data_IF_496548905792
#
_entry.id   IF_496548905792
#
_cell.length_a   1.000
_cell.length_b   1.000
_cell.length_c   1.000
_cell.angle_alpha   90.00
_cell.angle_beta   90.00
_cell.angle_gamma   90.00
#
_symmetry.space_group_name_H-M   'P 1'
#
loop_
_entity.id
_entity.type
_entity.pdbx_description
1 polymer ?
#
# COMPACT_ATOMS: atom_id res chain seq x y z
N UNK A 1 -15.33 15.83 -11.08
CA UNK A 1 -14.63 14.98 -11.93
C UNK A 1 -15.31 13.41 -11.75
N UNK A 2 -15.54 12.89 -12.54
CA UNK A 2 -16.57 11.26 -12.71
C UNK A 2 -14.83 10.61 -12.23
N UNK A 3 -15.23 9.61 -11.60
CA UNK A 3 -14.11 8.32 -11.14
C UNK A 3 -13.43 8.28 -12.66
N UNK A 4 -13.82 8.04 -13.84
CA UNK A 4 -13.14 7.54 -14.90
C UNK A 4 -12.11 8.90 -15.16
N UNK A 5 -12.59 9.87 -15.07
CA UNK A 5 -11.93 11.32 -15.30
C UNK A 5 -11.04 10.94 -14.53
N UNK A 6 -10.74 10.86 -12.83
CA UNK A 6 -9.58 10.60 -12.60
C UNK A 6 -8.66 9.54 -12.53
N UNK A 7 -9.24 8.60 -12.59
CA UNK A 7 -8.46 7.31 -13.60
C UNK A 7 -7.69 7.57 -14.58
N UNK A 8 -8.11 8.30 -15.69
CA UNK A 8 -7.61 8.58 -16.41
C UNK A 8 -6.86 9.55 -16.52
N UNK A 9 -6.88 10.54 -15.65
CA UNK A 9 -5.70 11.26 -15.23
C UNK A 9 -4.56 10.78 -14.44
N UNK A 10 -5.18 10.15 -12.95
CA UNK A 10 -4.31 9.47 -12.61
C UNK A 10 -3.04 8.61 -13.62
N UNK A 11 -3.64 7.48 -14.33
CA UNK A 11 -2.75 6.77 -15.24
C UNK A 11 -1.95 7.70 -16.33
N UNK A 12 -2.57 8.94 -17.06
CA UNK A 12 -1.60 9.93 -17.47
C UNK A 12 -0.34 10.66 -16.74
N UNK A 13 -0.22 10.54 -15.60
CA UNK A 13 0.27 11.05 -14.56
C UNK A 13 1.56 10.32 -14.62
N UNK A 14 0.89 9.00 -14.20
CA UNK A 14 2.27 7.41 -13.91
C UNK A 14 2.98 7.55 -15.20
N UNK A 15 2.10 7.43 -16.24
CA UNK A 15 2.99 7.58 -17.57
C UNK A 15 3.62 8.61 -17.77
N UNK A 16 3.34 9.78 -17.91
CA UNK A 16 4.31 10.93 -17.87
C UNK A 16 5.42 11.05 -16.62
N UNK A 17 5.12 10.63 -15.45
CA UNK A 17 6.46 10.35 -14.55
C UNK A 17 7.15 9.35 -15.10
N UNK A 18 6.70 8.22 -15.44
CA UNK A 18 7.18 7.25 -15.51
C UNK A 18 8.92 7.61 -17.14
N UNK A 19 7.86 8.90 -17.98
CA UNK A 19 8.63 8.98 -19.32
C UNK A 19 9.63 9.76 -18.84
N UNK A 20 9.67 10.76 -17.86
CA UNK A 20 10.64 11.69 -17.27
C UNK A 20 11.56 11.10 -16.74
N UNK A 21 11.29 9.75 -16.11
CA UNK A 21 12.10 8.78 -15.51
C UNK A 21 12.99 7.89 -16.31
N UNK A 22 12.96 7.66 -17.90
CA UNK A 22 13.26 7.20 -18.51
C UNK A 22 12.80 5.48 -18.00
N UNK A 23 11.55 5.26 -17.47
CA UNK A 23 11.35 3.90 -17.37
C UNK A 23 9.89 3.76 -18.41
N UNK A 24 9.74 2.17 -18.66
CA UNK A 24 8.54 1.90 -18.94
C UNK A 24 7.16 2.16 -18.23
N UNK A 25 6.40 2.59 -18.87
CA UNK A 25 5.00 2.89 -18.55
C UNK A 25 4.42 2.13 -17.53
N UNK A 26 4.45 0.65 -18.32
CA UNK A 26 3.93 0.09 -17.26
C UNK A 26 4.86 -0.84 -16.03
N UNK A 27 5.54 0.00 -16.06
CA UNK A 27 6.68 -0.59 -15.18
C UNK A 27 6.20 -0.08 -13.48
N UNK A 28 5.03 0.76 -13.09
CA UNK A 28 4.29 1.25 -11.81
C UNK A 28 2.81 1.04 -12.15
N UNK A 29 2.59 -0.22 -10.71
CA UNK A 29 1.28 -0.38 -10.73
C UNK A 29 0.48 0.62 -9.42
N UNK A 30 -0.78 0.89 -9.84
CA UNK A 30 -1.97 1.41 -8.73
C UNK A 30 -2.62 0.66 -8.31
N UNK A 31 -2.47 1.15 -7.02
CA UNK A 31 -3.10 0.64 -5.82
C UNK A 31 -3.65 1.77 -5.55
N UNK A 32 -5.22 1.41 -5.86
CA UNK A 32 -6.30 2.20 -5.31
C UNK A 32 -6.90 1.80 -3.38
N UNK A 33 -6.46 3.19 -2.87
CA UNK A 33 -6.50 2.92 -1.40
C UNK A 33 -8.14 3.16 -0.92
N UNK A 34 -8.89 2.28 -0.78
CA UNK A 34 -10.26 2.57 -0.50
C UNK A 34 -10.86 2.20 0.58
N UNK A 35 -10.25 2.43 1.65
CA UNK A 35 -10.37 3.08 2.81
C UNK A 35 -11.46 3.82 3.05
N UNK A 36 -12.89 3.58 4.40
CA UNK A 36 -13.67 4.05 4.04
C UNK A 36 -14.56 4.49 2.72
N UNK A 37 -14.73 3.90 2.20
CA UNK A 37 -15.09 3.69 0.62
C UNK A 37 -16.32 3.14 0.84
N UNK A 38 -17.11 2.84 0.33
CA UNK A 38 -18.59 1.93 0.22
C UNK A 38 -17.94 0.67 -1.06
N UNK A 39 -19.00 -0.27 -0.71
CA UNK A 39 -18.85 -1.31 -1.77
C UNK A 39 -19.16 -0.85 -3.46
N UNK A 40 -20.31 0.04 -3.03
CA UNK A 40 -20.25 0.68 -4.35
C UNK A 40 -19.43 1.05 -5.25
N UNK A 41 -18.58 2.23 -4.27
CA UNK A 41 -17.49 2.81 -5.09
C UNK A 41 -16.65 1.63 -5.45
N UNK A 42 -16.01 0.99 -5.37
CA UNK A 42 -15.17 -0.24 -5.19
C UNK A 42 -15.45 -1.14 -6.60
N UNK A 43 -17.12 -1.03 -6.40
CA UNK A 43 -17.32 -1.72 -8.32
C UNK A 43 -17.84 -0.40 -8.80
N UNK A 44 -17.45 0.30 -8.95
CA UNK A 44 -17.89 0.96 -9.86
C UNK A 44 -16.19 1.50 -10.54
N UNK A 45 -14.77 1.46 -9.44
CA UNK A 45 -13.22 1.48 -10.10
C UNK A 45 -13.33 0.06 -10.84
N UNK A 46 -14.22 -0.84 -10.35
CA UNK A 46 -13.86 -1.95 -11.09
C UNK A 46 -14.28 -2.36 -12.48
N UNK A 47 -15.28 -1.55 -12.50
CA UNK A 47 -15.90 -1.63 -13.81
C UNK A 47 -15.07 -0.44 -15.23
N UNK A 48 -14.27 0.97 -14.40
CA UNK A 48 -13.25 1.45 -14.85
C UNK A 48 -12.12 0.35 -14.81
N UNK A 49 -11.81 -0.68 -15.06
CA UNK A 49 -10.70 -1.51 -14.84
C UNK A 49 -9.70 -1.50 -13.76
N UNK A 50 -9.97 -0.52 -12.38
CA UNK A 50 -9.33 -0.97 -11.65
C UNK A 50 -9.54 -2.15 -10.60
N UNK A 51 -8.50 -2.78 -10.58
CA UNK A 51 -8.62 -4.34 -9.95
C UNK A 51 -8.22 -4.57 -8.46
N UNK A 52 -6.95 -3.52 -8.52
CA UNK A 52 -6.06 -3.99 -7.18
C UNK A 52 -6.46 -2.35 -6.08
N UNK A 53 -6.88 -3.16 -4.72
CA UNK A 53 -7.16 -2.34 -3.85
C UNK A 53 -6.05 -2.34 -2.59
N UNK A 54 -6.60 -1.50 -1.82
CA UNK A 54 -5.83 -1.43 -0.44
C UNK A 54 -6.34 -0.41 0.77
N UNK A 55 -6.79 -2.00 1.46
CA UNK A 55 -7.14 -1.69 2.97
C UNK A 55 -6.62 -1.45 4.18
N UNK A 56 -6.53 -0.06 5.19
CA UNK A 56 -5.82 -0.43 6.43
C UNK A 56 -6.47 -0.46 7.48
N UNK A 57 -7.88 -1.24 7.56
CA UNK A 57 -8.32 -2.03 8.70
C UNK A 57 -8.90 -3.26 8.56
N UNK A 58 -8.63 -4.17 9.26
CA UNK A 58 -9.24 -5.50 9.41
C UNK A 58 -10.71 -5.93 9.44
N UNK A 59 -11.04 -4.97 10.14
CA UNK A 59 -12.55 -5.08 10.56
C UNK A 59 -13.56 -4.08 9.20
N UNK A 60 -12.85 -3.47 8.76
CA UNK A 60 -13.75 -2.68 7.38
C UNK A 60 -13.55 -3.59 6.10
N UNK A 61 -12.25 -3.95 5.90
CA UNK A 61 -12.31 -5.14 4.87
C UNK A 61 -13.18 -6.19 4.91
N UNK A 62 -12.87 -6.92 6.18
CA UNK A 62 -14.30 -8.11 6.28
C UNK A 62 -15.33 -7.80 6.28
N UNK A 63 -15.78 -6.59 6.62
CA UNK A 63 -17.37 -6.09 5.54
C UNK A 63 -17.25 -6.17 4.22
N UNK A 64 -16.67 -5.23 3.74
CA UNK A 64 -16.31 -4.86 2.57
C UNK A 64 -16.25 -6.06 1.41
N UNK A 65 -14.82 -6.65 1.64
CA UNK A 65 -14.54 -7.48 0.84
C UNK A 65 -15.10 -8.39 0.00
N UNK A 66 -16.34 -9.20 0.82
CA UNK A 66 -16.86 -10.02 0.15
C UNK A 66 -18.14 -9.48 -0.42
N UNK A 67 -18.62 -7.98 -0.87
CA UNK A 67 -19.48 -7.37 -0.92
C UNK A 67 -19.26 -7.17 -2.58
N UNK A 68 -17.79 -6.83 -2.94
CA UNK A 68 -16.98 -6.70 -3.41
C UNK A 68 -17.13 -7.83 -5.18
N UNK A 69 -16.89 -7.12 -6.67
CA UNK A 69 -15.92 -7.99 -7.14
C UNK A 69 -15.30 -9.26 -7.04
N UNK A 70 -15.25 -10.33 -6.87
CA UNK A 70 -13.93 -11.56 -6.86
C UNK A 70 -13.28 -11.25 -7.79
N UNK A 71 -13.24 -10.53 -9.11
CA UNK A 71 -12.10 -9.87 -9.78
C UNK A 71 -11.10 -9.32 -8.98
N UNK A 72 -11.43 -8.37 -7.73
CA UNK A 72 -10.43 -7.40 -7.15
C UNK A 72 -9.83 -8.31 -6.21
N UNK A 73 -8.32 -7.37 -6.26
CA UNK A 73 -7.40 -8.23 -5.70
C UNK A 73 -7.15 -6.87 -4.47
N UNK A 74 -6.39 -7.38 -2.80
CA UNK A 74 -6.59 -6.60 -1.85
C UNK A 74 -5.35 -6.67 -1.29
N UNK A 75 -4.55 -5.55 -1.22
CA UNK A 75 -3.36 -5.60 -0.23
C UNK A 75 -4.00 -5.14 1.02
N UNK A 76 -3.15 -5.31 2.17
CA UNK A 76 -3.17 -4.61 3.34
C UNK A 76 -2.41 -3.61 3.59
N UNK A 77 -2.36 -2.55 3.74
CA UNK A 77 -1.44 -1.31 3.91
C UNK A 77 -1.23 -0.69 5.31
N UNK A 78 -2.15 -1.09 5.75
CA UNK A 78 -2.30 -0.19 7.39
C UNK A 78 -1.59 -1.06 8.37
N UNK A 79 -1.75 -0.85 9.35
CA UNK A 79 -0.46 -1.20 10.94
C UNK A 79 -1.25 -2.02 10.97
N UNK A 80 -0.68 -3.73 11.30
CA UNK A 80 -1.06 -4.93 11.63
C UNK A 80 -0.36 -5.79 12.91
N UNK A 81 -1.96 -5.53 13.78
CA UNK A 81 -1.79 -6.30 14.61
C UNK A 81 -1.11 -7.94 14.65
N UNK A 82 -0.68 -8.36 15.66
CA UNK A 82 0.03 -10.16 15.53
C UNK A 82 -1.59 -10.61 15.81
N UNK A 83 -2.64 -10.28 16.30
CA UNK A 83 -3.95 -10.71 16.48
C UNK A 83 -4.99 -10.78 15.43
N UNK A 84 -4.46 -10.11 14.89
CA UNK A 84 -5.27 -10.18 13.25
C UNK A 84 -4.72 -10.45 11.89
N UNK A 85 -2.91 -11.33 12.54
CA UNK A 85 -2.69 -11.89 11.22
C UNK A 85 -3.51 -13.18 10.87
N UNK A 86 -4.28 -13.74 10.77
CA UNK A 86 -5.21 -14.73 10.45
C UNK A 86 -6.19 -14.29 9.32
N UNK A 87 -7.17 -13.08 10.05
CA UNK A 87 -8.02 -12.52 9.57
C UNK A 87 -7.44 -11.67 8.52
N UNK A 88 -6.18 -10.99 8.40
CA UNK A 88 -5.51 -10.50 7.58
C UNK A 88 -5.60 -11.65 5.87
N UNK A 89 -4.55 -13.04 6.40
CA UNK A 89 -4.48 -13.85 5.31
C UNK A 89 -5.51 -14.58 4.45
N UNK A 90 -6.80 -14.42 5.26
CA UNK A 90 -8.00 -15.04 4.51
C UNK A 90 -8.66 -13.73 3.70
N UNK A 91 -8.52 -12.44 3.98
CA UNK A 91 -8.53 -11.44 2.84
C UNK A 91 -8.05 -10.85 1.72
N UNK A 92 -6.21 -10.99 2.22
CA UNK A 92 -5.12 -10.22 1.33
C UNK A 92 -4.73 -11.39 0.89
N UNK A 93 -3.91 -10.47 -0.86
CA UNK A 93 -3.24 -11.58 -1.68
C UNK A 93 -1.81 -11.06 -0.98
N UNK A 94 -1.50 -9.58 -0.22
CA UNK A 94 -0.27 -9.25 0.17
C UNK A 94 -0.57 -8.16 1.38
N UNK A 95 0.71 -8.49 2.24
CA UNK A 95 0.77 -7.58 3.41
C UNK A 95 1.70 -6.52 3.57
N UNK A 96 1.56 -5.50 3.13
CA UNK A 96 2.50 -4.49 2.80
C UNK A 96 3.35 -4.18 3.62
N UNK A 97 2.82 -4.04 5.16
CA UNK A 97 2.84 -3.41 6.50
C UNK A 97 3.80 -4.54 7.51
N UNK A 98 4.40 -4.65 7.15
CA UNK A 98 5.71 -6.21 8.00
C UNK A 98 6.36 -4.93 8.62
N UNK A 99 6.56 -4.83 10.06
CA UNK A 99 7.28 -3.40 10.85
C UNK A 99 8.11 -4.14 12.10
N UNK A 100 8.03 -5.76 11.76
CA UNK A 100 9.08 -6.45 12.89
C UNK A 100 9.23 -7.94 12.50
N UNK A 101 10.56 -8.65 13.06
CA UNK A 101 10.59 -10.20 13.15
C UNK A 101 9.59 -10.84 13.83
N UNK A 102 9.36 -10.21 14.90
CA UNK A 102 7.74 -10.79 15.74
C UNK A 102 6.65 -11.02 14.62
N UNK A 103 6.22 -9.87 14.13
CA UNK A 103 5.16 -9.86 12.96
C UNK A 103 5.43 -10.72 12.01
N UNK A 104 6.68 -10.97 11.46
CA UNK A 104 6.75 -11.56 10.09
C UNK A 104 6.98 -13.04 10.74
N UNK A 105 7.50 -13.30 11.88
CA UNK A 105 7.30 -14.71 12.54
C UNK A 105 6.00 -15.43 12.78
N UNK A 106 4.60 -14.43 13.33
CA UNK A 106 3.29 -15.10 13.33
C UNK A 106 2.90 -14.87 11.62
N UNK A 107 3.23 -14.18 11.03
CA UNK A 107 2.61 -14.63 9.77
C UNK A 107 2.98 -15.97 9.14
N UNK A 108 4.76 -16.27 9.60
CA UNK A 108 4.97 -17.21 8.95
C UNK A 108 4.20 -18.43 9.67
N UNK A 109 4.45 -18.66 11.01
CA UNK A 109 3.37 -19.74 11.73
C UNK A 109 2.43 -20.08 11.14
N UNK A 110 1.49 -18.66 10.87
CA UNK A 110 -0.32 -18.97 10.24
C UNK A 110 -0.12 -19.42 9.14
N UNK A 111 0.69 -18.99 8.41
CA UNK A 111 0.88 -19.54 6.81
C UNK A 111 1.34 -21.39 6.73
N UNK A 112 2.31 -21.11 8.01
CA UNK A 112 2.13 -23.07 7.98
C UNK A 112 1.12 -23.52 8.36
N UNK A 113 0.42 -23.27 9.42
CA UNK A 113 -1.22 -23.59 9.48
C UNK A 113 -1.49 -24.04 8.48
N UNK A 114 -1.76 -22.64 7.24
CA UNK A 114 -2.87 -23.15 6.35
C UNK A 114 -2.06 -23.27 5.10
N UNK A 115 -1.32 -24.07 5.11
CA UNK A 115 -0.52 -24.72 4.04
C UNK A 115 -0.27 -23.95 2.76
N UNK A 116 0.32 -22.24 3.13
CA UNK A 116 0.20 -21.47 2.18
C UNK A 116 1.37 -20.33 2.00
N UNK A 117 1.89 -19.56 1.47
CA UNK A 117 2.60 -18.69 1.79
C UNK A 117 1.99 -17.45 1.48
N UNK A 118 2.54 -16.19 2.00
CA UNK A 118 2.58 -14.93 1.94
C UNK A 118 3.10 -13.76 1.55
N UNK A 119 3.30 -13.17 0.36
CA UNK A 119 3.76 -11.97 0.18
C UNK A 119 3.85 -10.97 0.58
N UNK A 120 4.64 -10.54 1.41
CA UNK A 120 5.03 -9.42 2.01
C UNK A 120 5.78 -8.39 1.49
N UNK A 121 5.33 -6.98 1.46
CA UNK A 121 6.60 -5.50 1.67
C UNK A 121 6.99 -5.23 3.30
N UNK A 122 8.17 -5.13 3.23
CA UNK A 122 9.06 -4.89 4.81
C UNK A 122 8.46 -3.65 4.70
N UNK A 123 7.73 -2.99 5.76
CA UNK A 123 7.37 -1.14 6.43
C UNK A 123 8.73 -0.69 6.48
N UNK A 124 9.15 0.25 5.94
CA UNK A 124 10.84 1.47 6.90
C UNK A 124 10.05 2.67 7.10
N UNK A 125 10.57 2.95 8.47
CA UNK A 125 10.28 4.92 8.66
C UNK A 125 11.90 5.00 8.32
N UNK A 126 11.40 5.61 6.98
CA UNK A 126 13.12 6.21 6.28
C UNK A 126 13.11 7.31 7.27
N UNK A 127 11.95 8.15 7.40
CA UNK A 127 12.47 9.44 8.68
C UNK A 127 12.65 9.97 9.73
N UNK A 128 12.73 8.34 10.35
CA UNK A 128 13.43 8.17 11.92
C UNK A 128 11.94 8.52 12.96
N UNK A 129 10.79 9.18 12.51
CA UNK A 129 9.39 9.82 13.16
C UNK A 129 8.84 8.45 14.45
N UNK A 130 9.63 8.66 15.61
CA UNK A 130 9.09 7.91 16.50
C UNK A 130 7.33 7.83 16.81
N UNK A 131 6.45 8.51 15.89
CA UNK A 131 5.15 7.97 16.07
C UNK A 131 4.73 7.34 14.87
N UNK A 132 5.69 6.88 14.27
CA UNK A 132 5.04 6.38 12.75
C UNK A 132 5.90 4.77 13.36
N UNK A 133 5.03 4.15 12.42
CA UNK A 133 5.36 2.45 12.35
C UNK A 133 6.27 1.97 11.22
N UNK A 134 7.19 1.11 10.92
CA UNK A 134 7.96 0.39 10.09
C UNK A 134 9.42 0.40 10.79
N UNK A 135 9.63 -0.66 10.09
CA UNK A 135 11.26 -0.86 10.60
C UNK A 135 12.33 0.48 10.56
N UNK A 136 13.09 0.77 12.06
CA UNK A 136 14.49 1.67 11.54
C UNK A 136 15.14 1.07 10.18
N UNK A 137 15.84 1.48 9.68
CA UNK A 137 16.87 1.11 8.18
C UNK A 137 18.03 0.11 8.70
N UNK A 138 18.49 0.31 9.64
CA UNK A 138 20.02 -0.42 9.88
C UNK A 138 18.82 -1.56 11.01
N UNK A 139 18.04 -1.67 11.63
CA UNK A 139 17.51 -2.30 11.83
C UNK A 139 16.68 -3.92 11.07
N UNK A 140 16.11 -3.32 10.29
CA UNK A 140 15.81 -3.98 9.13
C UNK A 140 17.20 -4.90 8.76
N UNK A 141 18.26 -4.36 7.70
CA UNK A 141 18.91 -4.89 7.69
C UNK A 141 19.75 -6.21 8.58
N UNK A 142 20.13 -5.39 9.82
CA UNK A 142 20.34 -6.32 11.05
C UNK A 142 19.39 -8.07 10.89
N UNK A 143 18.76 -8.09 10.69
CA UNK A 143 17.29 -8.62 10.91
C UNK A 143 16.98 -9.55 9.11
N UNK A 144 17.27 -8.91 8.55
CA UNK A 144 17.23 -9.37 7.29
C UNK A 144 17.14 -10.90 6.72
N UNK A 145 18.43 -11.28 7.00
CA UNK A 145 18.67 -12.74 7.37
C UNK A 145 17.71 -14.15 7.99
N UNK A 146 17.39 -13.72 8.95
CA UNK A 146 16.36 -13.89 10.03
C UNK A 146 14.98 -14.14 9.29
N UNK A 147 14.80 -13.04 8.76
CA UNK A 147 13.24 -12.85 7.89
C UNK A 147 13.60 -13.73 6.58
N UNK A 148 14.48 -13.78 6.03
CA UNK A 148 14.20 -14.73 4.52
C UNK A 148 14.54 -16.13 4.64
N UNK A 149 14.92 -16.85 6.64
CA UNK A 149 14.98 -17.81 6.13
C UNK A 149 13.43 -18.37 6.56
N UNK A 150 12.52 -17.40 6.45
CA UNK A 150 10.92 -17.87 7.07
C UNK A 150 10.36 -18.27 5.85
N UNK A 151 9.95 -19.48 5.96
CA UNK A 151 9.58 -20.27 4.41
C UNK A 151 8.15 -20.33 3.81
N UNK A 152 7.48 -19.45 4.63
CA UNK A 152 6.38 -19.19 4.37
C UNK A 152 5.55 -17.46 3.77
N UNK A 153 6.73 -17.02 4.14
CA UNK A 153 7.31 -15.54 3.69
C UNK A 153 7.64 -15.39 2.64
N UNK A 154 7.04 -14.61 1.82
CA UNK A 154 7.73 -14.57 0.43
C UNK A 154 8.18 -12.52 0.35
N UNK A 155 9.25 -12.24 0.99
CA UNK A 155 10.14 -10.91 1.15
C UNK A 155 9.84 -10.38 -0.92
N UNK A 156 8.58 -9.60 -1.32
CA UNK A 156 8.84 -8.79 -2.63
C UNK A 156 9.18 -7.34 -2.57
N UNK A 157 9.73 -6.57 -1.54
CA UNK A 157 10.26 -5.54 -1.46
C UNK A 157 9.91 -4.47 -0.39
N UNK A 158 10.22 -3.14 0.17
CA UNK A 158 9.98 -2.44 1.08
C UNK A 158 8.90 -1.71 0.50
N UNK A 159 8.37 -1.15 1.48
CA UNK A 159 7.00 0.03 1.56
C UNK A 159 7.72 1.03 2.53
N UNK A 160 6.96 2.23 2.21
CA UNK A 160 7.53 3.51 3.52
C UNK A 160 6.25 4.49 3.11
N UNK A 161 5.94 5.24 4.59
CA UNK A 161 4.65 6.38 4.25
C UNK A 161 5.65 7.27 4.82
N UNK A 162 5.94 8.19 3.95
CA UNK A 162 6.68 9.41 4.46
C UNK A 162 5.95 10.00 5.39
N UNK A 163 6.67 11.23 5.82
CA UNK A 163 6.17 12.59 6.73
C UNK A 163 5.08 13.46 5.12
N UNK A 164 3.80 13.69 5.89
CA UNK A 164 2.97 14.95 5.03
C UNK A 164 3.76 15.68 4.33
N UNK A 165 3.66 16.31 3.56
CA UNK A 165 4.66 17.27 3.01
C UNK A 165 3.20 17.76 1.98
N UNK A 166 3.54 19.25 1.93
CA UNK A 166 2.10 20.42 0.88
C UNK A 166 3.16 20.51 0.16
N UNK A 167 4.29 20.46 -0.28
CA UNK A 167 5.50 20.17 -1.53
C UNK A 167 6.10 18.76 -1.66
N UNK A 168 5.66 18.47 -2.76
CA UNK A 168 6.17 16.85 -3.19
C UNK A 168 7.62 16.38 -3.51
N UNK A 169 8.55 17.74 -3.83
CA UNK A 169 9.49 17.55 -3.47
C UNK A 169 10.28 17.15 -2.11
N UNK A 170 9.56 17.98 -1.30
CA UNK A 170 10.30 17.52 0.53
C UNK A 170 10.26 15.96 0.55
N UNK A 171 9.59 15.07 -0.31
CA UNK A 171 9.15 14.06 0.20
C UNK A 171 10.22 12.86 -0.82
N UNK A 172 11.09 13.53 -1.86
CA UNK A 172 11.95 12.91 -2.90
C UNK A 172 13.04 12.45 -1.77
N UNK A 173 13.75 13.20 -0.61
CA UNK A 173 15.03 12.28 -0.04
C UNK A 173 14.33 11.21 1.03
N UNK A 174 12.94 11.11 1.65
CA UNK A 174 12.50 9.68 2.02
C UNK A 174 12.75 8.65 0.84
N UNK A 175 12.12 9.34 -0.51
CA UNK A 175 11.53 8.07 -1.45
C UNK A 175 13.00 7.86 -1.93
N UNK A 176 14.09 8.20 -1.87
CA UNK A 176 15.62 8.20 -2.32
C UNK A 176 16.51 7.23 -1.19
N UNK A 177 16.06 7.29 0.04
CA UNK A 177 16.60 6.27 1.17
C UNK A 177 16.00 5.30 0.63
N UNK A 178 14.54 4.90 0.60
CA UNK A 178 13.88 3.84 0.32
C UNK A 178 14.60 2.82 -0.41
N UNK A 179 14.75 3.63 -1.70
CA UNK A 179 15.34 2.72 -2.99
C UNK A 179 16.47 2.61 -2.41
N UNK A 180 18.09 3.36 -1.91
CA UNK A 180 18.86 2.77 -1.11
C UNK A 180 19.00 1.92 -0.18
N UNK A 181 18.13 1.66 0.25
CA UNK A 181 17.80 1.15 1.63
C UNK A 181 17.62 -0.76 0.61
N UNK A 182 16.79 -0.20 -0.07
CA UNK A 182 16.35 -1.65 -1.10
C UNK A 182 17.47 -2.03 -1.51
N UNK A 183 18.50 -1.63 -2.29
CA UNK A 183 19.57 -2.10 -2.66
C UNK A 183 20.57 -2.46 -1.75
N UNK A 184 20.82 -1.86 -0.62
CA UNK A 184 21.89 -2.77 0.40
C UNK A 184 21.18 -3.91 0.68
N UNK A 185 19.41 -4.11 0.83
CA UNK A 185 18.96 -5.45 1.63
C UNK A 185 18.80 -6.34 0.00
N UNK A 186 19.12 -6.06 -1.09
CA UNK A 186 19.34 -6.83 -2.16
C UNK A 186 21.27 -7.69 -2.14
N UNK A 187 21.62 -6.77 -1.78
CA UNK A 187 23.37 -7.14 -2.02
C UNK A 187 23.17 -8.27 -0.39
N UNK A 188 22.23 -7.99 0.71
CA UNK A 188 22.52 -8.49 1.80
C UNK A 188 21.39 -10.06 1.55
N UNK A 189 20.70 -10.15 0.63
CA UNK A 189 19.91 -11.27 0.18
C UNK A 189 20.36 -11.90 -0.79
N UNK A 190 21.37 -11.11 -1.90
CA UNK A 190 21.92 -12.05 -2.64
C UNK A 190 20.78 -12.40 -4.18
N UNK A 191 19.38 -11.60 -3.39
CA UNK A 191 18.29 -11.64 -4.21
C UNK A 191 17.52 -10.32 -5.04
N UNK A 192 16.89 -10.30 -5.82
CA UNK A 192 16.35 -9.43 -5.81
C UNK A 192 15.11 -8.60 -5.07
N UNK A 193 14.58 -7.51 -4.97
CA UNK A 193 13.26 -7.03 -3.97
C UNK A 193 12.97 -6.14 -5.41
N UNK A 194 11.57 -6.51 -6.10
CA UNK A 194 11.14 -6.08 -7.22
C UNK A 194 10.54 -4.73 -7.05
N UNK A 195 9.67 -4.77 -5.71
CA UNK A 195 8.82 -3.81 -5.18
C UNK A 195 9.03 -3.13 -4.36
N UNK A 196 8.84 -1.26 -5.02
CA UNK A 196 9.12 -0.34 -4.31
C UNK A 196 7.47 0.19 -3.67
N UNK A 197 7.13 -0.05 -2.76
CA UNK A 197 5.47 0.61 -2.60
C UNK A 197 5.90 2.09 -1.80
N UNK A 198 5.70 2.97 -2.31
CA UNK A 198 5.48 4.26 -2.35
C UNK A 198 5.41 5.83 -2.84
N UNK A 199 4.80 6.71 -2.79
CA UNK A 199 3.91 7.66 -3.03
C UNK A 199 2.34 7.87 -3.21
N UNK A 200 2.03 8.66 -2.69
CA UNK A 200 0.26 8.77 -2.51
C UNK A 200 0.01 10.18 -3.39
N UNK A 201 -1.27 10.73 -3.01
CA UNK A 201 -2.06 11.35 -3.94
C UNK A 201 -1.43 12.77 -4.19
N UNK A 202 -0.41 12.90 -3.02
CA UNK A 202 0.24 14.40 -3.62
C UNK A 202 1.81 14.32 -3.64
N UNK A 203 1.98 13.07 -4.06
CA UNK A 203 3.83 12.87 -4.06
C UNK A 203 4.29 11.67 -5.08
N UNK A 204 3.14 11.23 -5.88
CA UNK A 204 3.32 9.49 -6.38
C UNK A 204 4.34 9.88 -7.81
N UNK A 205 4.10 11.18 -8.23
CA UNK A 205 5.30 11.51 -9.38
C UNK A 205 6.44 11.23 -9.01
N UNK A 206 6.84 11.88 -7.71
CA UNK A 206 8.31 12.00 -7.50
C UNK A 206 8.86 10.83 -7.10
N UNK A 207 8.17 9.74 -6.32
CA UNK A 207 8.01 8.47 -5.74
C UNK A 207 8.38 7.51 -7.07
N UNK A 208 7.72 7.65 -7.77
CA UNK A 208 7.98 6.96 -9.37
C UNK A 208 9.41 7.67 -10.05
N UNK A 209 9.07 8.81 -9.74
CA UNK A 209 11.32 9.10 -10.57
C UNK A 209 11.96 8.76 -9.66
N UNK A 210 11.85 8.29 -8.03
CA UNK A 210 12.74 7.80 -6.98
C UNK A 210 12.57 5.86 -7.35
N UNK A 211 11.72 5.79 -8.24
CA UNK A 211 12.41 4.36 -8.11
C UNK A 211 10.80 3.28 -7.92
N UNK A 212 9.89 4.48 -7.69
CA UNK A 212 8.35 3.68 -7.10
C UNK A 212 7.97 2.46 -8.17
N UNK A 213 7.75 1.23 -7.69
CA UNK A 213 6.74 0.25 -8.76
C UNK A 213 5.39 0.43 -8.47
N UNK A 214 5.02 0.67 -7.01
CA UNK A 214 3.34 0.44 -6.54
C UNK A 214 3.54 2.15 -6.05
N UNK A 215 2.60 2.69 -6.72
CA UNK A 215 1.99 3.67 -6.01
C UNK A 215 0.53 3.50 -5.51
N UNK A 216 0.52 4.63 -4.10
CA UNK A 216 -0.94 4.64 -3.11
C UNK A 216 -2.00 5.77 -3.73
N UNK A 217 -2.82 5.63 -4.24
CA UNK A 217 -3.76 6.61 -4.54
C UNK A 217 -5.18 6.45 -3.59
N UNK A 218 -5.28 7.24 -3.25
CA UNK A 218 -7.10 6.74 -2.43
C UNK A 218 -7.43 8.75 -2.86
N UNK A 219 -7.15 9.87 -2.20
CA UNK A 219 -8.03 11.05 -2.50
C UNK A 219 -8.31 11.43 -3.82
N UNK A 220 -7.21 11.34 -4.49
CA UNK A 220 -6.92 11.86 -6.05
C UNK A 220 -8.08 11.07 -6.71
N UNK A 221 -8.26 9.77 -6.40
CA UNK A 221 -8.94 8.77 -6.98
C UNK A 221 -10.36 9.05 -6.77
N UNK A 222 -10.63 8.77 -5.69
CA UNK A 222 -12.04 8.70 -4.83
C UNK A 222 -12.81 9.97 -4.55
N UNK A 223 -11.65 11.13 -4.55
CA UNK A 223 -11.99 12.36 -3.74
C UNK A 223 -11.58 12.36 -2.40
N UNK A 224 -12.18 14.24 -2.15
CA UNK A 224 -11.81 14.28 -0.82
C UNK A 224 -13.00 13.82 0.16
N UNK A 225 -12.63 13.08 1.56
CA UNK A 225 -13.41 12.13 2.56
C UNK A 225 -14.48 13.98 2.68
N UNK A 226 -15.79 13.06 2.53
CA UNK A 226 -16.99 14.01 3.28
C UNK A 226 -16.76 13.67 4.93
N UNK A 227 -16.20 14.38 5.44
CA UNK A 227 -16.62 14.11 6.92
C UNK A 227 -18.03 13.76 7.50
N UNK A 228 -18.54 12.45 8.20
CA UNK A 228 -19.43 11.95 8.56
C UNK A 228 -20.77 13.13 9.09
N UNK A 229 -20.22 14.35 9.91
CA UNK A 229 -21.27 15.31 9.80
C UNK A 229 -21.58 15.52 8.58
N UNK A 230 -21.50 15.55 7.55
CA UNK A 230 -22.03 16.02 6.63
C UNK A 230 -22.81 15.42 5.81
N UNK A 231 -23.29 13.92 6.35
CA UNK A 231 -24.34 12.76 5.96
C UNK A 231 -25.55 13.69 6.53
N UNK A 232 -25.58 14.04 7.44
CA UNK A 232 -26.65 14.21 8.42
C UNK A 232 -27.44 15.29 8.08
N UNK A 233 -27.28 16.31 7.02
CA UNK A 233 -27.52 17.62 6.41
C UNK A 233 -27.98 17.41 5.35
N UNK A 234 -28.21 16.07 4.58
CA UNK A 234 -29.19 16.10 3.46
C UNK A 234 -30.16 15.06 3.40
N UNK A 235 -30.67 14.43 4.87
CA UNK A 235 -31.94 14.17 4.36
C UNK A 235 -32.99 14.68 4.59
N UNK A 236 -33.54 14.87 3.64
CA UNK A 236 -34.58 15.65 3.96
C UNK A 236 -35.89 15.72 4.34
N UNK A 237 -36.13 16.29 5.45
CA UNK A 237 -36.99 16.11 6.00
C UNK A 237 -38.73 15.69 5.61
N UNK A 238 -38.76 14.44 6.33
CA UNK A 238 -40.47 14.76 6.26
C UNK A 238 -41.32 15.05 7.24
N UNK A 239 -41.86 16.04 6.18
CA UNK A 239 -42.92 16.87 7.07
C UNK A 239 -44.21 16.12 6.65
N UNK A 240 -45.07 15.79 8.24
CA UNK A 240 -46.14 15.41 8.18
C UNK A 240 -47.03 16.58 7.89
#
# INVERSE_FOLDING_TARGET
MSLTENLNSIQQRIRAACERAGRAPDSVTLLAVSKTHPPETIRAAADCGQLLFGENKIQEAKAKIPLCPGKCRWHFIGHLQSNKVRDAMELFQMIQSVDSLNLAREINKRCEQAARKMPVLLEVNVAGEASKFGYPPEKLLAELQELNVLPRIEIHGLMTVPPFVTDAEKARPHFRRLRELKERAEAVLGAPLPQLSMGMSGDFEVAIEEGATLVRIGAALFGTRRKAADRLKTEPGFEN
#
